data_IF_636457223628
#
_entry.id   IF_636457223628
#
_cell.length_a   1.000
_cell.length_b   1.000
_cell.length_c   1.000
_cell.angle_alpha   90.00
_cell.angle_beta   90.00
_cell.angle_gamma   90.00
#
_symmetry.space_group_name_H-M   'P 1'
#
loop_
_entity.id
_entity.type
_entity.pdbx_description
1 polymer ?
#
# COMPACT_ATOMS: atom_id res chain seq x y z
N UNK A 1 9.26 -18.96 -11.45
CA UNK A 1 9.51 -17.02 -11.19
C UNK A 1 10.57 -16.75 -9.72
N UNK A 2 11.45 -16.22 -9.82
CA UNK A 2 12.04 -15.85 -8.17
C UNK A 2 11.17 -14.95 -7.74
N UNK A 3 10.59 -15.04 -6.54
CA UNK A 3 9.92 -14.16 -5.81
C UNK A 3 9.85 -14.15 -3.98
N UNK A 4 9.86 -13.09 -3.58
CA UNK A 4 9.98 -12.17 -2.65
C UNK A 4 8.40 -12.52 -1.83
N UNK A 5 7.92 -13.36 -0.62
CA UNK A 5 6.24 -13.20 -0.23
C UNK A 5 6.86 -12.43 1.18
N UNK A 6 6.37 -11.60 1.15
CA UNK A 6 6.27 -10.88 2.46
C UNK A 6 5.16 -10.11 3.19
N UNK A 7 4.72 -10.50 4.68
CA UNK A 7 3.47 -10.03 4.76
C UNK A 7 4.12 -8.80 6.25
N UNK A 8 3.79 -7.56 6.65
CA UNK A 8 4.01 -6.76 7.74
C UNK A 8 2.35 -6.44 8.28
N UNK A 9 2.18 -6.13 9.58
CA UNK A 9 1.20 -5.75 10.02
C UNK A 9 1.37 -4.80 11.20
N UNK A 10 0.28 -3.95 11.34
CA UNK A 10 0.56 -3.22 12.23
C UNK A 10 -0.75 -2.12 12.88
N UNK A 11 -1.03 -1.91 14.26
CA UNK A 11 -2.25 -1.02 14.82
C UNK A 11 -2.50 -0.24 14.09
N UNK A 12 -3.65 0.27 13.51
CA UNK A 12 -3.82 1.89 12.93
C UNK A 12 -4.09 2.59 13.82
N UNK A 13 -4.69 2.13 15.19
CA UNK A 13 -4.93 2.79 16.54
C UNK A 13 -3.80 2.47 17.42
N UNK A 14 -2.65 2.71 17.23
CA UNK A 14 -1.65 2.33 18.61
C UNK A 14 -2.15 3.35 19.72
N UNK A 15 -1.70 2.96 21.05
CA UNK A 15 -1.94 3.50 22.38
C UNK A 15 -0.98 4.72 22.21
N UNK A 16 -2.02 5.96 22.71
CA UNK A 16 -1.55 7.10 22.28
C UNK A 16 -1.24 7.94 20.90
N UNK A 17 -2.08 6.83 19.94
CA UNK A 17 -2.27 7.59 18.60
C UNK A 17 -3.99 8.30 18.97
N UNK A 18 -3.84 9.35 18.61
CA UNK A 18 -5.04 10.36 18.42
C UNK A 18 -5.35 11.42 17.40
N UNK A 19 -6.90 11.83 17.09
CA UNK A 19 -8.14 11.08 17.54
C UNK A 19 -7.93 9.88 16.91
N UNK A 20 -8.76 8.37 17.49
CA UNK A 20 -8.40 7.42 16.71
C UNK A 20 -9.49 7.15 15.38
N UNK A 21 -8.75 6.22 14.13
CA UNK A 21 -9.48 6.09 13.01
C UNK A 21 -10.23 5.37 13.43
N UNK A 22 -11.91 5.60 12.89
CA UNK A 22 -13.09 4.79 12.23
C UNK A 22 -12.20 4.33 10.71
N UNK A 23 -13.10 3.21 10.16
CA UNK A 23 -12.67 2.16 9.00
C UNK A 23 -13.16 3.44 7.74
N UNK A 24 -14.26 4.15 8.44
CA UNK A 24 -14.49 4.77 6.88
C UNK A 24 -13.30 6.02 6.45
N UNK A 25 -12.49 6.36 7.42
CA UNK A 25 -11.85 7.82 7.52
C UNK A 25 -10.28 6.87 6.79
N UNK A 26 -10.71 5.52 7.45
CA UNK A 26 -9.05 4.66 7.13
C UNK A 26 -9.47 4.49 5.40
N UNK A 27 -10.86 4.21 5.26
CA UNK A 27 -10.79 3.82 3.29
C UNK A 27 -11.09 4.99 2.96
N UNK A 28 -11.33 6.36 3.54
CA UNK A 28 -11.26 7.68 2.24
C UNK A 28 -9.64 7.72 2.20
N UNK A 29 -8.96 7.44 3.24
CA UNK A 29 -7.43 7.81 3.24
C UNK A 29 -6.43 6.57 2.13
N UNK A 30 -7.29 5.46 2.42
CA UNK A 30 -6.50 4.52 1.16
C UNK A 30 -7.33 5.12 -0.39
N UNK A 31 -8.36 5.39 -0.67
CA UNK A 31 -8.88 6.20 -1.69
C UNK A 31 -7.82 7.25 -2.15
N UNK A 32 -7.25 8.47 -1.30
CA UNK A 32 -6.75 8.85 -1.51
C UNK A 32 -5.05 8.43 -1.72
N UNK A 33 -4.65 7.38 -0.91
CA UNK A 33 -3.72 6.88 -1.56
C UNK A 33 -3.36 6.37 -3.27
N UNK A 34 -4.35 5.90 -3.34
CA UNK A 34 -4.79 5.21 -4.92
C UNK A 34 -4.33 6.43 -5.68
N UNK A 35 -4.62 7.74 -5.72
CA UNK A 35 -3.99 8.71 -6.47
C UNK A 35 -3.13 9.26 -6.07
N UNK A 36 -2.35 9.31 -5.07
CA UNK A 36 -1.31 10.33 -4.16
C UNK A 36 -0.45 9.52 -3.16
N UNK A 37 -0.08 8.41 -4.24
CA UNK A 37 0.84 7.55 -2.85
C UNK A 37 2.31 8.14 -2.38
N UNK A 38 3.20 9.08 -2.79
CA UNK A 38 3.60 9.84 -2.17
C UNK A 38 3.36 10.81 -1.24
N UNK A 39 2.16 10.90 -0.58
CA UNK A 39 1.60 11.41 0.15
C UNK A 39 1.84 10.37 1.13
N UNK A 40 1.68 9.14 1.13
CA UNK A 40 1.86 8.41 2.52
C UNK A 40 3.10 7.09 2.52
N UNK A 41 4.06 7.48 1.31
CA UNK A 41 5.21 6.73 1.38
C UNK A 41 6.42 7.67 0.29
N UNK A 42 6.59 8.79 1.05
CA UNK A 42 7.39 9.92 0.00
C UNK A 42 8.39 9.07 -0.12
N UNK A 43 9.17 8.34 0.95
CA UNK A 43 10.20 7.78 0.66
C UNK A 43 10.63 6.65 -0.39
N UNK A 44 9.60 6.40 -0.77
CA UNK A 44 9.32 5.03 -1.49
C UNK A 44 8.86 5.42 -2.97
N UNK A 45 7.79 6.26 -2.87
CA UNK A 45 7.64 7.16 -4.33
C UNK A 45 7.30 8.46 -4.17
N UNK A 46 8.01 8.96 -5.71
CA UNK A 46 8.27 10.22 -5.57
C UNK A 46 6.74 11.03 -6.26
N UNK A 47 6.06 10.29 -6.90
CA UNK A 47 5.08 11.14 -7.29
C UNK A 47 3.89 10.09 -8.06
N UNK A 48 2.92 10.10 -8.20
CA UNK A 48 1.65 9.25 -8.65
C UNK A 48 0.63 10.51 -9.86
N UNK A 49 1.00 9.42 -11.05
CA UNK A 49 -0.39 10.08 -12.23
C UNK A 49 -1.26 9.20 -12.72
N UNK A 50 -2.60 9.59 -12.08
CA UNK A 50 -3.53 8.68 -12.53
C UNK A 50 -3.61 9.01 -14.02
N UNK A 51 -4.24 7.98 -14.44
CA UNK A 51 -4.42 7.23 -16.21
C UNK A 51 -5.86 7.27 -16.52
N UNK A 52 -6.36 6.35 -16.04
CA UNK A 52 -7.49 6.38 -16.33
C UNK A 52 -8.51 5.33 -14.70
N UNK A 53 -9.82 5.85 -14.70
CA UNK A 53 -10.77 5.60 -13.94
C UNK A 53 -11.84 4.36 -14.71
N UNK A 54 -11.97 3.02 -13.98
CA UNK A 54 -13.27 2.20 -15.05
C UNK A 54 -13.84 1.72 -13.07
N UNK A 55 -14.62 0.71 -13.59
CA UNK A 55 -15.30 -0.52 -12.30
C UNK A 55 -14.94 -1.77 -13.34
N UNK A 56 -14.73 -2.91 -12.58
CA UNK A 56 -14.64 -4.08 -12.49
C UNK A 56 -15.70 -4.54 -12.88
N UNK A 57 -16.19 -6.17 -13.15
CA UNK A 57 -17.16 -6.45 -13.48
C UNK A 57 -18.06 -6.63 -12.47
N UNK A 58 -17.66 -6.94 -11.34
CA UNK A 58 -17.98 -6.99 -9.90
C UNK A 58 -18.30 -5.80 -9.58
N UNK A 59 -18.54 -4.48 -9.73
CA UNK A 59 -18.61 -3.52 -9.65
C UNK A 59 -17.31 -2.49 -8.78
N UNK A 60 -16.19 -3.28 -8.40
CA UNK A 60 -15.42 -2.41 -8.04
C UNK A 60 -14.95 -1.51 -8.14
N UNK A 61 -14.24 -0.26 -7.98
CA UNK A 61 -13.16 0.77 -8.74
C UNK A 61 -12.08 -0.01 -9.48
N UNK A 62 -11.70 0.91 -10.22
CA UNK A 62 -10.49 0.67 -10.77
C UNK A 62 -9.73 1.69 -11.20
N UNK A 63 -8.52 1.78 -11.00
CA UNK A 63 -7.44 3.04 -11.61
C UNK A 63 -6.12 2.19 -11.59
N UNK A 64 -6.12 3.25 -13.29
CA UNK A 64 -4.58 2.64 -13.69
C UNK A 64 -3.92 3.80 -13.68
N UNK A 65 -3.01 4.32 -13.17
CA UNK A 65 -1.93 5.08 -12.48
C UNK A 65 -0.37 4.37 -12.85
N UNK A 66 0.15 5.65 -13.24
CA UNK A 66 1.70 5.80 -13.27
C UNK A 66 2.33 6.05 -11.68
N UNK A 67 3.14 5.92 -10.94
CA UNK A 67 4.44 5.79 -10.19
C UNK A 67 5.34 6.05 -10.38
N UNK A 68 6.45 7.04 -9.98
CA UNK A 68 7.80 6.85 -9.82
C UNK A 68 8.37 6.69 -8.59
N UNK A 69 9.41 5.47 -8.51
CA UNK A 69 9.88 5.09 -7.92
C UNK A 69 11.17 6.50 -7.18
N UNK A 70 11.39 6.70 -5.94
CA UNK A 70 12.41 7.63 -5.42
C UNK A 70 13.88 7.31 -5.50
N UNK A 71 14.09 6.03 -5.30
CA UNK A 71 15.46 5.32 -5.75
C UNK A 71 16.28 4.80 -6.69
N UNK A 72 15.26 4.85 -8.16
CA UNK A 72 16.45 4.52 -9.18
C UNK A 72 15.19 5.44 -10.11
N UNK A 73 14.17 6.10 -10.04
CA UNK A 73 13.55 7.02 -10.86
C UNK A 73 13.01 6.07 -11.90
N UNK A 74 12.46 4.65 -11.77
CA UNK A 74 11.43 4.18 -12.52
C UNK A 74 10.61 4.11 -12.15
N UNK A 75 9.83 4.43 -13.58
CA UNK A 75 8.03 4.31 -13.35
C UNK A 75 7.51 3.22 -13.97
N UNK A 76 6.34 3.07 -13.17
CA UNK A 76 6.05 1.68 -13.30
C UNK A 76 4.65 2.13 -13.33
N UNK A 77 4.18 1.33 -14.36
CA UNK A 77 2.32 1.54 -14.47
C UNK A 77 1.69 0.48 -13.77
N UNK A 78 0.68 0.95 -12.78
CA UNK A 78 0.06 -0.52 -11.65
C UNK A 78 -1.40 -0.34 -12.18
N UNK A 79 -2.31 -1.09 -12.08
CA UNK A 79 -3.36 -1.31 -11.98
C UNK A 79 -3.88 -1.62 -10.54
N UNK A 80 -4.69 -0.65 -10.42
CA UNK A 80 -5.39 -0.82 -8.37
C UNK A 80 -6.89 -0.89 -8.69
N UNK A 81 -7.41 -2.05 -7.86
CA UNK A 81 -8.71 -2.13 -7.55
C UNK A 81 -8.90 -2.02 -6.21
N UNK A 82 -9.70 -1.30 -5.74
CA UNK A 82 -10.88 -0.70 -4.45
C UNK A 82 -11.71 -2.05 -4.18
N UNK A 83 -11.60 -3.12 -3.27
CA UNK A 83 -12.55 -4.06 -2.92
C UNK A 83 -13.08 -3.40 -1.32
N UNK A 84 -13.87 -2.42 -1.25
CA UNK A 84 -14.19 -1.54 -0.23
C UNK A 84 -15.04 -2.65 0.44
N UNK A 85 -14.86 -2.59 2.25
CA UNK A 85 -14.17 -1.83 2.94
C UNK A 85 -13.07 -2.45 3.26
N UNK A 86 -12.51 -3.75 2.97
CA UNK A 86 -11.83 -4.88 3.16
C UNK A 86 -9.96 -4.14 2.86
N UNK A 87 -9.76 -4.42 1.54
CA UNK A 87 -8.25 -4.30 0.92
C UNK A 87 -8.77 -3.10 -0.44
N UNK A 88 -7.28 -2.56 -0.89
CA UNK A 88 -6.69 -2.14 -2.11
C UNK A 88 -5.54 -3.01 -2.53
N UNK A 89 -5.42 -3.59 -3.77
CA UNK A 89 -4.97 -4.54 -4.46
C UNK A 89 -4.16 -3.68 -5.46
N UNK A 90 -3.08 -3.74 -5.84
CA UNK A 90 -2.34 -3.41 -6.73
C UNK A 90 -1.33 -4.27 -7.60
N UNK A 91 -1.23 -4.08 -8.82
CA UNK A 91 -0.81 -4.80 -9.83
C UNK A 91 0.17 -4.28 -10.31
N UNK A 92 1.15 -4.83 -10.42
CA UNK A 92 2.39 -4.21 -11.65
C UNK A 92 2.51 -5.00 -12.88
N UNK A 93 2.85 -4.70 -14.36
CA UNK A 93 3.10 -5.31 -15.15
C UNK A 93 3.60 -6.57 -15.15
N UNK A 94 4.51 -6.55 -14.15
CA UNK A 94 5.49 -8.45 -14.14
C UNK A 94 4.34 -9.10 -13.59
N UNK A 95 3.14 -8.59 -13.03
CA UNK A 95 2.60 -9.54 -12.20
C UNK A 95 2.98 -9.17 -10.42
N UNK A 96 3.96 -8.63 -9.96
CA UNK A 96 4.13 -8.41 -8.62
C UNK A 96 2.76 -8.03 -8.14
N UNK A 97 2.63 -7.55 -6.86
CA UNK A 97 1.75 -7.35 -6.46
C UNK A 97 1.60 -6.95 -5.05
N UNK A 98 0.32 -5.94 -4.48
CA UNK A 98 0.79 -5.41 -3.15
C UNK A 98 -0.51 -5.26 -2.76
N UNK A 99 -1.00 -5.90 -1.57
CA UNK A 99 -2.38 -5.77 -1.34
C UNK A 99 -2.52 -4.94 0.34
N UNK A 100 -2.93 -4.00 0.61
CA UNK A 100 -3.19 -2.96 1.13
C UNK A 100 -4.59 -3.15 2.37
N UNK A 101 -4.90 -4.04 3.20
CA UNK A 101 -5.64 -4.50 4.21
C UNK A 101 -5.90 -3.99 5.08
N UNK A 102 -7.18 -3.51 5.39
CA UNK A 102 -7.59 -3.33 7.18
C UNK A 102 -8.45 -4.06 7.18
N UNK A 103 -7.56 -4.93 8.40
CA UNK A 103 -8.10 -6.03 8.86
C UNK A 103 -8.88 -5.65 10.42
N UNK A 104 -9.69 -6.38 11.03
CA UNK A 104 -10.41 -6.32 12.45
C UNK A 104 -9.59 -7.26 13.40
N UNK A 105 -9.57 -7.15 14.59
CA UNK A 105 -9.08 -7.88 15.61
C UNK A 105 -10.46 -8.66 16.27
N UNK A 106 -10.01 -9.77 16.79
CA UNK A 106 -11.16 -10.07 17.82
C UNK A 106 -11.98 -8.78 18.65
N UNK A 107 -11.60 -8.25 19.17
CA UNK A 107 -11.94 -7.16 20.15
C UNK A 107 -12.31 -6.11 19.31
N UNK A 108 -12.40 -5.54 18.50
CA UNK A 108 -12.86 -4.54 16.74
C UNK A 108 -11.69 -3.78 16.76
N UNK A 109 -10.26 -4.12 17.13
CA UNK A 109 -9.19 -3.27 16.99
C UNK A 109 -8.90 -3.34 15.26
N UNK A 110 -8.75 -1.93 14.39
CA UNK A 110 -8.18 -1.96 12.93
C UNK A 110 -7.05 -1.97 13.02
N UNK A 111 -6.00 -2.93 12.23
CA UNK A 111 -5.10 -3.36 11.49
C UNK A 111 -4.60 -2.72 10.26
N UNK A 112 -3.33 -2.33 10.14
CA UNK A 112 -3.17 -2.23 8.57
C UNK A 112 -2.10 -3.34 8.41
N UNK A 113 -2.86 -4.16 7.44
CA UNK A 113 -1.81 -5.79 6.78
C UNK A 113 -1.53 -5.11 5.44
N UNK A 114 0.31 -5.15 5.06
CA UNK A 114 0.04 -4.93 3.70
C UNK A 114 0.86 -6.76 3.24
N UNK A 115 0.34 -7.05 2.04
CA UNK A 115 1.25 -8.39 2.04
C UNK A 115 1.93 -7.73 0.07
N UNK A 116 2.86 -8.54 0.28
CA UNK A 116 3.42 -8.55 -0.94
C UNK A 116 4.04 -10.07 -1.68
N UNK A 117 3.86 -9.49 -2.99
CA UNK A 117 4.67 -10.72 -3.97
C UNK A 117 5.32 -9.68 -5.05
N UNK A 118 6.80 -9.87 -4.39
CA UNK A 118 7.78 -9.16 -5.11
C UNK A 118 8.36 -10.19 -6.05
N UNK A 119 8.41 -10.17 -7.45
CA UNK A 119 8.79 -10.82 -8.59
C UNK A 119 10.36 -10.19 -8.99
N UNK A 120 11.14 -10.88 -9.00
CA UNK A 120 12.67 -10.91 -9.36
C UNK A 120 12.38 -12.13 -10.86
N UNK A 121 12.29 -11.50 -12.27
CA UNK A 121 12.73 -12.15 -13.03
C UNK A 121 14.11 -12.43 -12.75
N UNK A 122 14.61 -13.74 -13.35
CA UNK A 122 16.55 -13.71 -13.59
C UNK A 122 17.11 -13.54 -12.16
N UNK A 123 16.52 -13.41 -11.03
CA UNK A 123 17.31 -13.33 -9.79
C UNK A 123 18.11 -14.74 -9.54
N UNK A 124 18.46 -14.53 -8.75
CA UNK A 124 19.50 -16.04 -8.50
C UNK A 124 19.15 -16.17 -7.18
N UNK A 125 19.14 -17.42 -6.34
CA UNK A 125 19.07 -17.34 -4.86
C UNK A 125 19.95 -16.45 -3.82
N UNK A 126 20.82 -16.13 -4.08
CA UNK A 126 21.54 -15.18 -3.53
C UNK A 126 21.21 -13.92 -3.79
N UNK A 127 20.78 -13.36 -4.68
CA UNK A 127 20.39 -11.85 -4.88
C UNK A 127 18.67 -11.91 -4.47
N UNK A 128 18.01 -12.98 -4.48
CA UNK A 128 16.43 -12.98 -3.87
C UNK A 128 16.98 -12.45 -2.35
N UNK A 129 17.97 -13.71 -1.98
CA UNK A 129 17.85 -13.45 -0.41
C UNK A 129 18.66 -11.70 -0.03
N UNK A 130 19.22 -11.22 -0.42
CA UNK A 130 20.00 -9.84 -0.67
C UNK A 130 18.79 -8.76 -0.65
N UNK A 131 17.97 -9.14 -1.55
CA UNK A 131 16.49 -8.13 -1.94
C UNK A 131 15.27 -8.55 -0.87
N UNK A 132 15.10 -9.82 -0.21
CA UNK A 132 14.05 -10.33 0.99
C UNK A 132 14.70 -9.16 2.09
N UNK A 133 15.54 -9.21 2.67
CA UNK A 133 16.16 -8.23 3.86
C UNK A 133 16.02 -6.60 3.40
N UNK A 134 16.32 -6.22 2.02
CA UNK A 134 16.12 -4.84 2.13
C UNK A 134 14.13 -4.49 2.20
N UNK A 135 13.71 -5.68 1.03
CA UNK A 135 12.31 -5.55 1.41
C UNK A 135 11.37 -5.97 2.24
N UNK A 136 11.76 -6.01 3.43
CA UNK A 136 11.40 -6.56 5.05
C UNK A 136 11.47 -5.32 5.16
N UNK A 137 12.28 -4.54 5.24
CA UNK A 137 12.28 -3.07 5.93
C UNK A 137 11.80 -2.10 5.63
N UNK A 138 11.70 -2.06 3.74
CA UNK A 138 10.59 -1.56 2.85
C UNK A 138 9.58 -1.63 3.54
N UNK A 139 8.73 -3.06 3.42
CA UNK A 139 7.39 -3.26 3.69
C UNK A 139 6.86 -2.58 5.24
N UNK A 140 7.93 -2.59 6.04
CA UNK A 140 7.68 -2.07 7.28
C UNK A 140 7.27 -0.53 7.25
N UNK A 141 8.30 -0.10 6.84
CA UNK A 141 8.32 1.91 6.71
C UNK A 141 7.13 1.74 5.67
N UNK A 142 6.85 1.10 4.60
CA UNK A 142 5.42 1.73 4.02
C UNK A 142 3.98 1.29 4.84
N UNK A 143 3.94 0.59 5.69
CA UNK A 143 3.04 0.05 6.51
C UNK A 143 2.72 1.53 7.65
N UNK A 144 3.68 1.40 8.04
CA UNK A 144 3.72 2.46 9.06
C UNK A 144 4.06 4.16 8.55
N UNK A 145 4.77 4.56 7.54
CA UNK A 145 4.37 5.43 6.68
C UNK A 145 2.95 5.88 6.54
N UNK A 146 2.30 4.92 6.43
CA UNK A 146 0.90 5.00 5.95
C UNK A 146 -0.26 5.65 7.11
N UNK A 147 0.50 4.70 7.93
CA UNK A 147 -0.80 4.74 9.41
C UNK A 147 -0.16 6.38 9.50
N UNK A 148 0.96 6.29 9.84
CA UNK A 148 1.79 8.21 10.06
C UNK A 148 0.63 9.14 9.33
N UNK A 149 0.48 8.75 7.89
CA UNK A 149 -0.08 9.75 7.05
C UNK A 149 -1.49 9.62 7.60
N UNK A 150 -2.42 8.55 8.06
CA UNK A 150 -3.64 8.26 8.06
C UNK A 150 -3.90 9.66 9.15
N UNK A 151 -2.94 9.45 10.25
CA UNK A 151 -2.97 10.49 11.63
C UNK A 151 -3.21 11.99 11.53
N UNK A 152 -1.96 11.74 10.61
CA UNK A 152 -1.97 13.33 10.34
C UNK A 152 -2.88 13.92 9.33
N UNK A 153 -3.35 13.19 8.11
CA UNK A 153 -4.45 13.48 7.69
C UNK A 153 -6.04 13.68 8.25
N UNK A 154 -6.13 13.30 9.37
CA UNK A 154 -7.11 12.96 10.38
C UNK A 154 -7.29 14.52 10.65
N UNK A 155 -6.04 14.67 11.83
CA UNK A 155 -5.86 16.07 12.06
C UNK A 155 -5.61 17.02 11.86
N UNK A 156 -5.57 17.06 10.88
CA UNK A 156 -5.91 18.20 9.58
C UNK A 156 -7.20 18.22 9.20
N UNK A 157 -8.08 17.42 9.40
CA UNK A 157 -9.42 17.50 8.73
C UNK A 157 -9.84 17.14 7.55
N UNK A 158 -8.72 15.98 6.90
CA UNK A 158 -8.68 15.94 5.45
C UNK A 158 -9.55 14.29 5.49
N UNK A 159 -9.67 13.90 6.75
CA UNK A 159 -10.25 12.62 6.05
C UNK A 159 -11.08 12.68 7.86
#
# INVERSE_FOLDING_TARGET
MSTNNIAFTAPINPAGAGPALKREQVWAALRLKIRSAETFVPQAIESTTVISESTDPNGNPVTVRDIVFTADKRKVRETVTAYEPSRVQFIQPDGSSVNNIVSEGADGELFMTYTFEWRHPDASKEELAALLEREKAMSKVAVEGTITALHQLAKDGKI
#
